data_IF_612311988996
#
_entry.id   IF_612311988996
#
_cell.length_a   1.000
_cell.length_b   1.000
_cell.length_c   1.000
_cell.angle_alpha   90.00
_cell.angle_beta   90.00
_cell.angle_gamma   90.00
#
_symmetry.space_group_name_H-M   'P 1'
#
loop_
_entity.id
_entity.type
_entity.pdbx_description
1 polymer ?
#
# COMPACT_ATOMS: atom_id res chain seq x y z
N UNK A 1 6.08 1.07 -22.95
CA UNK A 1 5.20 0.45 -23.79
C UNK A 1 5.70 -0.50 -24.94
N UNK A 2 6.80 0.27 -25.82
CA UNK A 2 7.62 0.00 -26.88
C UNK A 2 8.72 -1.48 -26.87
N UNK A 3 8.34 -1.59 -25.09
CA UNK A 3 10.09 -2.41 -24.98
C UNK A 3 9.58 -3.95 -24.70
N UNK A 4 8.11 -3.75 -24.00
CA UNK A 4 7.16 -5.12 -23.45
C UNK A 4 7.67 -5.41 -22.06
N UNK A 5 8.36 -4.67 -21.54
CA UNK A 5 8.85 -4.14 -20.01
C UNK A 5 7.64 -3.75 -19.55
N UNK A 6 6.86 -4.59 -18.10
CA UNK A 6 6.23 -4.03 -17.52
C UNK A 6 7.28 -3.33 -15.97
N UNK A 7 6.97 -1.82 -15.92
CA UNK A 7 7.69 -0.93 -14.95
C UNK A 7 7.05 -1.59 -13.32
N UNK A 8 7.82 -1.55 -12.16
CA UNK A 8 7.47 -1.78 -10.78
C UNK A 8 8.20 -0.37 -9.97
N UNK A 9 6.81 0.09 -9.66
CA UNK A 9 6.95 1.81 -9.39
C UNK A 9 7.18 1.12 -7.60
N UNK A 10 8.16 1.71 -6.90
CA UNK A 10 8.30 1.47 -4.89
C UNK A 10 8.14 2.66 -4.80
N UNK A 11 7.06 2.90 -3.98
CA UNK A 11 6.51 4.17 -3.39
C UNK A 11 6.51 3.83 -1.62
N UNK A 12 7.32 4.93 -0.93
CA UNK A 12 6.92 4.87 0.40
C UNK A 12 6.14 6.76 0.72
N UNK A 13 4.60 5.59 1.07
CA UNK A 13 3.71 6.72 0.86
C UNK A 13 3.25 6.95 2.40
N UNK A 14 3.62 6.88 3.57
CA UNK A 14 3.02 7.30 4.74
C UNK A 14 4.48 7.71 5.31
N UNK A 15 4.95 8.90 5.00
CA UNK A 15 5.95 9.91 5.37
C UNK A 15 4.90 10.71 6.43
N UNK A 16 5.52 11.37 7.72
CA UNK A 16 4.94 12.02 8.93
C UNK A 16 5.01 13.27 8.23
N UNK A 17 5.60 13.79 7.35
CA UNK A 17 5.64 15.45 6.80
C UNK A 17 4.84 15.46 5.93
N UNK A 18 4.41 14.46 4.96
CA UNK A 18 3.85 14.64 3.67
C UNK A 18 2.40 15.51 4.46
N UNK A 19 1.58 16.03 3.66
CA UNK A 19 0.03 16.63 3.42
C UNK A 19 -0.34 15.99 2.88
N UNK A 20 -2.13 16.04 3.43
CA UNK A 20 -3.25 15.16 2.43
C UNK A 20 -3.17 15.89 1.06
N UNK A 21 -2.50 17.35 0.81
CA UNK A 21 -2.79 17.51 -0.40
C UNK A 21 -1.39 17.11 -1.64
N UNK A 22 -0.69 16.84 -0.96
CA UNK A 22 0.49 15.91 -1.54
C UNK A 22 0.49 14.73 -1.65
N UNK A 23 0.06 13.99 -1.06
CA UNK A 23 -0.69 12.31 -1.15
C UNK A 23 -1.47 12.48 -2.42
N UNK A 24 -3.03 13.60 -2.63
CA UNK A 24 -3.90 13.77 -2.99
C UNK A 24 -2.95 13.96 -4.84
N UNK A 25 -2.04 14.36 -5.06
CA UNK A 25 -1.18 15.16 -6.05
C UNK A 25 0.00 13.83 -6.66
N UNK A 26 0.44 12.91 -5.43
CA UNK A 26 0.96 11.78 -5.85
C UNK A 26 0.03 10.74 -6.43
N UNK A 27 -1.13 10.82 -5.92
CA UNK A 27 -2.22 9.90 -6.29
C UNK A 27 -2.84 10.23 -8.02
N UNK A 28 -2.94 11.31 -8.18
CA UNK A 28 -3.22 11.98 -9.40
C UNK A 28 -2.51 11.62 -10.48
N UNK A 29 -0.77 12.23 -10.25
CA UNK A 29 0.05 11.49 -10.78
C UNK A 29 0.17 10.22 -11.28
N UNK A 30 -0.09 9.28 -10.43
CA UNK A 30 0.15 7.56 -10.47
C UNK A 30 -1.22 7.51 -11.06
N UNK A 31 -2.45 7.90 -11.20
CA UNK A 31 -3.50 7.86 -12.18
C UNK A 31 -3.20 7.90 -13.54
N UNK A 32 -2.28 9.26 -13.95
CA UNK A 32 -1.74 9.19 -15.24
C UNK A 32 -1.22 8.09 -16.20
N UNK A 33 -0.70 7.24 -15.60
CA UNK A 33 0.30 6.04 -15.84
C UNK A 33 -0.31 5.30 -16.69
N UNK A 34 0.19 4.43 -17.94
CA UNK A 34 -0.43 3.65 -18.48
C UNK A 34 -0.16 2.49 -18.23
N UNK A 35 -0.77 1.47 -18.32
CA UNK A 35 -0.96 0.66 -17.72
C UNK A 35 -0.36 -0.83 -18.78
N UNK A 36 0.51 -1.79 -18.46
CA UNK A 36 0.56 -2.35 -17.18
C UNK A 36 1.26 -1.85 -16.08
N UNK A 37 1.03 -1.69 -15.09
CA UNK A 37 2.57 -1.72 -14.18
C UNK A 37 2.27 -2.37 -12.49
N UNK A 38 3.60 -2.71 -11.77
CA UNK A 38 3.21 -3.02 -10.44
C UNK A 38 3.45 -2.05 -9.66
N UNK A 39 2.90 -1.71 -8.71
CA UNK A 39 2.65 -1.03 -7.74
C UNK A 39 3.19 -1.71 -6.22
N UNK A 40 3.98 -0.88 -5.74
CA UNK A 40 4.70 -1.94 -4.30
C UNK A 40 4.68 -0.05 -3.21
N UNK A 41 3.68 -0.38 -2.22
CA UNK A 41 3.59 0.68 -1.26
C UNK A 41 4.47 0.18 -0.27
N UNK A 42 5.46 1.29 0.57
CA UNK A 42 6.09 1.01 1.54
C UNK A 42 5.86 2.01 3.11
N UNK A 43 5.69 1.38 3.97
CA UNK A 43 5.68 2.24 4.66
C UNK A 43 7.40 3.04 5.46
N UNK A 44 7.87 4.14 5.67
CA UNK A 44 8.40 4.74 6.11
C UNK A 44 8.73 4.67 7.30
N UNK A 45 10.33 3.82 7.65
CA UNK A 45 10.82 3.67 8.77
C UNK A 45 11.93 4.69 9.10
N UNK A 46 11.68 5.35 10.36
CA UNK A 46 12.65 6.31 11.05
C UNK A 46 13.12 5.39 11.73
N UNK A 47 14.79 5.73 11.61
CA UNK A 47 15.59 4.55 12.26
C UNK A 47 16.17 5.44 13.72
N UNK A 48 15.82 5.16 15.12
CA UNK A 48 16.19 5.59 16.20
C UNK A 48 17.98 6.04 15.51
N UNK A 49 18.27 7.27 16.01
CA UNK A 49 19.32 8.09 16.25
C UNK A 49 19.58 9.14 15.03
N UNK A 50 18.69 9.01 13.77
CA UNK A 50 18.94 9.75 12.59
C UNK A 50 18.68 11.13 12.72
N UNK A 51 19.03 12.08 11.73
CA UNK A 51 18.60 12.98 11.54
C UNK A 51 16.88 13.10 11.60
N UNK A 52 16.28 12.82 10.78
CA UNK A 52 15.27 13.09 10.89
C UNK A 52 14.59 12.55 11.91
N UNK A 53 14.66 11.63 12.38
CA UNK A 53 14.15 10.93 14.00
C UNK A 53 14.21 12.16 14.83
N UNK A 54 15.59 12.78 15.31
CA UNK A 54 15.49 13.66 16.01
C UNK A 54 14.07 15.26 15.68
N UNK A 55 14.47 15.44 14.09
CA UNK A 55 13.59 16.74 13.91
C UNK A 55 12.18 16.23 13.83
N UNK A 56 11.67 14.81 13.37
CA UNK A 56 10.46 14.47 14.29
C UNK A 56 9.69 14.27 15.46
N UNK A 57 10.99 13.83 16.47
CA UNK A 57 10.17 14.21 17.87
C UNK A 57 10.47 15.40 18.07
N UNK A 58 11.53 16.56 17.90
CA UNK A 58 11.53 18.06 17.76
C UNK A 58 10.01 18.79 17.67
N UNK A 59 9.83 18.45 16.49
CA UNK A 59 8.43 18.28 15.72
C UNK A 59 7.25 18.04 16.44
N UNK A 60 7.27 17.07 17.36
CA UNK A 60 5.95 16.47 18.36
C UNK A 60 5.58 15.61 16.63
N UNK A 61 6.27 15.01 16.14
CA UNK A 61 5.27 14.32 14.54
C UNK A 61 5.35 12.60 15.62
N UNK A 62 6.31 12.10 16.10
CA UNK A 62 6.28 11.25 16.73
C UNK A 62 7.05 11.10 18.11
N UNK A 63 6.22 10.43 19.03
CA UNK A 63 6.44 10.35 20.19
C UNK A 63 7.76 9.82 20.25
N UNK A 64 8.53 9.85 21.34
CA UNK A 64 10.20 9.51 21.82
C UNK A 64 10.14 8.08 21.99
N UNK A 65 8.79 7.49 22.60
CA UNK A 65 8.63 6.22 23.03
C UNK A 65 8.10 5.48 21.79
N UNK A 66 7.55 6.00 20.95
CA UNK A 66 7.32 5.48 19.36
C UNK A 66 8.52 4.67 18.59
N UNK A 67 9.81 5.38 19.23
CA UNK A 67 10.93 4.61 18.82
C UNK A 67 11.72 4.15 19.09
N UNK A 68 12.03 3.96 20.91
CA UNK A 68 12.53 3.19 21.54
C UNK A 68 11.48 1.97 22.09
N UNK A 69 10.53 2.24 22.09
CA UNK A 69 9.36 1.14 22.97
C UNK A 69 8.62 0.00 21.52
N UNK A 70 9.04 0.25 20.06
CA UNK A 70 8.73 -0.49 19.37
C UNK A 70 9.84 -1.57 19.04
N UNK A 71 9.18 -2.73 19.11
CA UNK A 71 10.15 -3.70 19.11
C UNK A 71 10.78 -3.75 17.40
N UNK A 72 11.90 -3.16 17.50
CA UNK A 72 12.45 -2.79 16.13
C UNK A 72 12.66 -3.86 15.51
N UNK A 73 12.26 -5.13 15.31
CA UNK A 73 12.18 -6.65 14.93
C UNK A 73 11.01 -5.96 14.21
N UNK A 74 9.65 -6.18 14.38
CA UNK A 74 8.86 -5.54 13.73
C UNK A 74 8.90 -4.20 12.34
N UNK A 75 9.46 -3.89 12.86
CA UNK A 75 9.83 -2.32 12.38
C UNK A 75 10.77 -2.83 11.01
N UNK A 76 11.42 -3.31 10.91
CA UNK A 76 12.55 -4.22 10.11
C UNK A 76 12.24 -4.70 8.79
N UNK A 77 10.81 -6.10 9.30
CA UNK A 77 10.31 -6.28 8.44
C UNK A 77 9.21 -6.19 7.72
N UNK A 78 8.54 -5.29 7.84
CA UNK A 78 7.38 -4.64 7.48
C UNK A 78 7.64 -3.71 6.57
N UNK A 79 8.46 -4.24 5.29
CA UNK A 79 8.69 -3.29 4.55
C UNK A 79 7.41 -3.17 2.74
N UNK A 80 6.35 -3.20 3.38
CA UNK A 80 5.63 -3.36 2.83
C UNK A 80 4.52 -2.45 3.41
N UNK A 81 3.12 -1.85 2.97
CA UNK A 81 2.27 -0.77 3.30
C UNK A 81 1.13 -2.34 3.53
N UNK A 82 0.69 -2.48 5.10
CA UNK A 82 -0.36 -3.11 5.38
C UNK A 82 -1.41 -2.57 5.36
N UNK A 83 -2.43 -2.62 4.77
CA UNK A 83 -3.72 -2.32 4.95
C UNK A 83 -4.27 -2.28 6.73
N UNK A 84 -4.04 -3.06 7.35
CA UNK A 84 -4.24 -3.64 8.55
C UNK A 84 -3.68 -3.56 9.44
N UNK A 85 -2.32 -2.40 9.11
CA UNK A 85 -2.00 -1.71 10.10
C UNK A 85 -2.11 -0.54 11.15
N UNK A 86 -2.59 -0.28 12.41
CA UNK A 86 -2.86 1.07 12.50
C UNK A 86 -2.17 2.58 12.07
N UNK A 87 -3.04 3.05 11.38
CA UNK A 87 -2.47 4.37 10.93
C UNK A 87 -3.65 5.45 10.85
N UNK A 88 -2.88 6.92 10.90
CA UNK A 88 -4.17 7.62 10.09
C UNK A 88 -4.99 7.26 9.23
N UNK A 89 -6.64 7.65 9.69
CA UNK A 89 -7.57 7.39 8.42
C UNK A 89 -7.18 8.08 7.45
N UNK A 90 -6.54 8.85 6.96
CA UNK A 90 -6.18 9.75 5.80
C UNK A 90 -5.32 8.54 4.93
N UNK A 91 -4.39 8.47 6.09
CA UNK A 91 -3.31 7.40 5.05
C UNK A 91 -3.73 6.38 4.71
N UNK A 92 -5.07 5.54 5.95
CA UNK A 92 -5.13 4.29 5.13
C UNK A 92 -6.24 4.54 3.85
N UNK A 93 -7.25 5.71 3.69
CA UNK A 93 -7.34 5.80 3.13
C UNK A 93 -7.13 5.99 1.30
N UNK A 94 -5.82 7.02 1.25
CA UNK A 94 -5.37 6.98 0.11
C UNK A 94 -4.33 6.31 -0.12
N UNK A 95 -3.74 5.02 0.69
CA UNK A 95 -3.28 3.72 0.39
C UNK A 95 -4.11 2.88 -0.06
N UNK A 96 -4.95 3.08 0.06
CA UNK A 96 -6.17 2.06 -0.59
C UNK A 96 -6.28 2.16 -1.87
N UNK A 97 -6.76 3.73 -2.47
CA UNK A 97 -7.05 4.13 -2.98
C UNK A 97 -6.10 4.04 -4.13
N UNK A 98 -4.79 4.11 -3.56
CA UNK A 98 -3.37 4.46 -4.43
C UNK A 98 -3.23 2.94 -5.16
N UNK A 99 -2.84 2.01 -4.21
CA UNK A 99 -2.96 0.66 -4.32
C UNK A 99 -4.08 0.02 -5.53
N UNK A 100 -5.14 0.73 -6.01
CA UNK A 100 -6.41 0.24 -6.88
C UNK A 100 -5.79 0.67 -8.12
N UNK A 101 -4.67 1.65 -7.80
CA UNK A 101 -4.21 2.28 -9.47
C UNK A 101 -3.55 1.08 -10.38
N UNK A 102 -3.10 0.39 -9.26
CA UNK A 102 -2.25 -0.46 -10.50
C UNK A 102 -2.94 -2.17 -10.94
N UNK A 103 -4.18 -2.15 -10.80
CA UNK A 103 -5.41 -3.12 -10.68
C UNK A 103 -6.12 -2.58 -12.48
N UNK A 104 -5.85 -3.07 -13.40
CA UNK A 104 -6.37 -2.63 -15.18
C UNK A 104 -7.83 -2.87 -14.76
N UNK A 105 -8.25 -3.86 -13.89
CA UNK A 105 -9.59 -3.62 -13.97
C UNK A 105 -10.60 -3.19 -13.23
N UNK A 106 -9.79 -2.17 -12.70
CA UNK A 106 -10.37 -1.10 -11.60
C UNK A 106 -10.45 0.35 -12.20
N UNK A 107 -11.98 0.93 -12.54
CA UNK A 107 -11.87 1.93 -13.75
C UNK A 107 -11.28 3.41 -12.73
N UNK A 108 -10.24 4.17 -13.66
CA UNK A 108 -9.59 5.24 -12.85
C UNK A 108 -11.09 6.36 -12.49
N UNK A 109 -11.52 6.21 -13.45
CA UNK A 109 -12.66 7.23 -13.05
C UNK A 109 -13.46 6.97 -11.65
N UNK A 110 -13.93 5.96 -11.59
CA UNK A 110 -14.35 5.41 -10.01
C UNK A 110 -13.33 5.81 -8.83
N UNK A 111 -12.26 5.80 -9.18
CA UNK A 111 -11.06 5.96 -8.16
C UNK A 111 -10.81 7.13 -7.97
N UNK A 112 -11.02 8.33 -9.20
CA UNK A 112 -10.77 9.61 -9.34
C UNK A 112 -12.19 10.33 -8.37
N UNK A 113 -13.12 9.66 -8.83
CA UNK A 113 -15.04 9.58 -8.01
C UNK A 113 -14.49 10.09 -6.67
N UNK A 114 -14.30 8.81 -5.84
CA UNK A 114 -13.90 8.31 -5.15
C UNK A 114 -12.48 9.11 -3.93
N UNK A 115 -11.65 10.02 -4.72
CA UNK A 115 -10.46 10.70 -4.14
C UNK A 115 -11.57 12.76 -4.37
N UNK A 116 -12.16 12.43 -4.62
CA UNK A 116 -13.21 13.88 -4.01
C UNK A 116 -14.43 13.70 -2.75
N UNK A 117 -14.74 12.29 -2.36
CA UNK A 117 -15.60 12.05 -1.33
C UNK A 117 -14.62 12.59 0.13
N UNK A 118 -15.18 13.57 0.45
CA UNK A 118 -15.30 13.52 1.99
C UNK A 118 -15.47 12.70 3.15
N UNK A 119 -16.80 12.32 2.82
CA UNK A 119 -17.38 10.93 3.42
C UNK A 119 -16.17 9.74 3.49
N UNK A 120 -15.46 9.15 2.25
CA UNK A 120 -14.69 8.25 1.79
C UNK A 120 -13.72 8.71 2.70
N UNK A 121 -13.35 9.87 2.72
CA UNK A 121 -11.76 10.09 3.53
C UNK A 121 -11.72 10.22 4.84
N UNK A 122 -12.71 10.21 5.42
CA UNK A 122 -13.58 10.24 7.19
C UNK A 122 -13.86 8.87 7.61
N UNK A 123 -14.46 7.71 6.54
CA UNK A 123 -14.67 6.81 6.38
C UNK A 123 -13.85 5.57 5.71
N UNK A 124 -12.75 5.14 5.81
CA UNK A 124 -11.73 5.08 4.63
C UNK A 124 -12.53 3.36 4.58
N UNK A 125 -13.08 2.15 5.93
CA UNK A 125 -13.38 1.08 5.82
C UNK A 125 -13.79 0.36 4.11
N UNK A 126 -14.71 0.99 3.52
CA UNK A 126 -15.67 0.76 2.11
C UNK A 126 -14.22 0.87 0.98
N UNK A 127 -13.82 1.21 1.24
CA UNK A 127 -12.35 1.80 -0.14
C UNK A 127 -11.43 0.59 0.23
N UNK A 128 -10.93 0.82 1.69
CA UNK A 128 -9.87 -1.19 1.91
C UNK A 128 -10.37 -2.31 1.52
N UNK A 129 -11.85 -2.15 2.00
CA UNK A 129 -12.56 -3.52 1.66
C UNK A 129 -12.33 -3.71 -0.11
N UNK A 130 -12.75 -2.50 -0.99
CA UNK A 130 -12.48 -2.34 -2.13
C UNK A 130 -10.89 -2.65 -2.78
N UNK A 131 -10.44 -2.73 -2.18
CA UNK A 131 -8.39 -2.70 -2.16
C UNK A 131 -8.84 -4.07 -2.02
N UNK A 132 -9.14 -4.78 -0.76
CA UNK A 132 -9.02 -6.01 -0.08
C UNK A 132 -9.27 -7.35 -1.85
N UNK A 133 -10.11 -6.71 -2.45
CA UNK A 133 -11.39 -7.56 -2.98
C UNK A 133 -10.29 -7.44 -4.18
N UNK A 134 -9.91 -6.24 -4.45
CA UNK A 134 -9.45 -5.97 -5.71
C UNK A 134 -7.84 -6.98 -5.70
N UNK A 135 -7.44 -6.74 -4.72
CA UNK A 135 -6.13 -7.68 -4.41
C UNK A 135 -6.28 -8.89 -4.32
N UNK A 136 -7.16 -9.59 -3.59
CA UNK A 136 -8.08 -10.97 -4.18
C UNK A 136 -8.05 -11.41 -5.32
N UNK A 137 -9.01 -10.69 -5.88
CA UNK A 137 -9.24 -10.98 -7.71
C UNK A 137 -7.76 -10.84 -8.37
N UNK A 138 -6.74 -9.99 -8.19
CA UNK A 138 -5.32 -9.84 -8.61
C UNK A 138 -4.91 -11.23 -8.42
N UNK A 139 -5.03 -11.50 -7.44
CA UNK A 139 -4.19 -13.23 -6.45
C UNK A 139 -4.61 -14.51 -7.08
N UNK A 140 -5.77 -14.39 -7.70
CA UNK A 140 -6.42 -15.02 -8.09
C UNK A 140 -6.66 -15.31 -9.81
N UNK A 141 -6.54 -14.38 -10.42
CA UNK A 141 -5.74 -14.47 -11.96
C UNK A 141 -4.38 -14.67 -12.02
N UNK A 142 -3.83 -14.52 -10.68
CA UNK A 142 -2.05 -14.64 -10.97
C UNK A 142 -1.82 -15.93 -10.84
N UNK A 143 -3.04 -17.02 -10.00
CA UNK A 143 -2.79 -18.36 -9.29
C UNK A 143 -3.40 -19.19 -10.69
N UNK A 144 -4.41 -18.54 -10.81
CA UNK A 144 -5.17 -19.07 -12.24
C UNK A 144 -3.89 -19.05 -13.51
N UNK A 145 -3.41 -17.75 -13.61
CA UNK A 145 -2.03 -18.56 -15.03
C UNK A 145 -0.99 -19.10 -14.52
N UNK A 146 -0.85 -19.25 -13.10
CA UNK A 146 0.23 -20.14 -13.18
C UNK A 146 -0.31 -21.96 -13.19
N UNK A 147 -1.73 -22.19 -12.56
CA UNK A 147 -2.49 -23.80 -12.34
C UNK A 147 -2.28 -23.90 -14.63
N UNK A 148 -2.57 -22.60 -14.92
CA UNK A 148 -2.99 -23.20 -16.75
C UNK A 148 -1.22 -23.42 -17.17
N UNK A 149 -0.21 -22.69 -16.31
CA UNK A 149 1.41 -22.82 -17.30
C UNK A 149 1.41 -24.32 -16.38
N UNK A 150 0.98 -24.78 -15.51
CA UNK A 150 1.70 -25.78 -14.45
C UNK A 150 2.95 -26.09 -13.87
N UNK A 151 2.92 -24.50 -13.54
CA UNK A 151 3.74 -23.82 -12.54
C UNK A 151 2.98 -23.89 -10.89
N UNK A 152 1.91 -24.52 -10.67
CA UNK A 152 1.33 -24.95 -9.42
C UNK A 152 1.96 -25.98 -8.37
N UNK A 153 3.18 -25.36 -7.71
CA UNK A 153 3.49 -26.52 -6.64
C UNK A 153 2.95 -26.93 -5.83
N UNK A 154 2.54 -27.66 -4.66
CA UNK A 154 1.78 -28.13 -3.14
C UNK A 154 2.72 -27.05 -2.44
N UNK A 155 3.96 -26.48 -2.42
CA UNK A 155 4.76 -25.85 -2.10
C UNK A 155 4.31 -24.08 -1.77
N UNK A 156 4.07 -24.12 -3.18
CA UNK A 156 3.46 -22.20 -3.47
C UNK A 156 1.79 -22.31 -3.08
N UNK A 157 1.15 -23.30 -3.28
CA UNK A 157 -0.33 -23.25 -2.51
C UNK A 157 -0.33 -23.25 -0.75
N UNK A 158 0.62 -23.67 -0.12
CA UNK A 158 1.04 -23.82 1.40
C UNK A 158 1.61 -22.35 1.72
N UNK A 159 2.49 -21.74 0.69
CA UNK A 159 2.52 -20.29 0.75
C UNK A 159 1.68 -19.26 0.98
N UNK A 160 0.56 -19.77 -0.07
CA UNK A 160 -0.92 -18.92 -0.50
C UNK A 160 -1.75 -19.25 0.53
N UNK A 161 -2.01 -19.74 1.00
CA UNK A 161 -2.66 -19.93 2.47
C UNK A 161 -2.25 -19.53 3.67
N UNK A 162 -0.82 -19.30 3.51
CA UNK A 162 -0.06 -18.67 4.94
C UNK A 162 0.13 -17.61 4.63
N UNK A 163 -0.16 -16.81 3.63
CA UNK A 163 -0.04 -15.44 3.19
C UNK A 163 -1.52 -14.75 3.95
N UNK A 164 -2.77 -15.58 3.56
CA UNK A 164 -3.88 -15.20 4.09
C UNK A 164 -3.89 -14.70 5.52
N UNK A 165 -3.07 -16.24 6.27
CA UNK A 165 -3.24 -15.22 7.77
C UNK A 165 -2.27 -14.04 8.37
N UNK A 166 -1.60 -13.31 7.29
CA UNK A 166 -0.88 -12.22 7.19
C UNK A 166 -2.12 -11.14 7.65
N UNK A 167 -3.34 -11.42 6.71
CA UNK A 167 -4.18 -9.97 6.26
C UNK A 167 -5.22 -10.11 7.40
N UNK A 168 -5.60 -10.97 8.19
CA UNK A 168 -6.75 -11.63 9.45
C UNK A 168 -6.30 -11.25 10.36
N UNK A 169 -4.64 -11.00 10.77
CA UNK A 169 -4.64 -10.16 12.44
C UNK A 169 -3.77 -9.26 12.28
#
# INVERSE_FOLDING_TARGET
HRLGIKPHFQLIFDDPVSTEEDKRKLFEMIATFPHPYDLYLFSMTVFPGSELNKKLIENGLIGKYDVDGIDNTRVFYQHRVNLSYPRPVEDTFWIALTQMLSKPFVPRSLLKGMSKSAFLRQHPWPVIQMANAANFVKMGQLAGGMAMRGEMTRTLVRRWMSMDRIITT
#
